data_IF_148013818591
#
_entry.id   IF_148013818591
#
_cell.length_a   1.000
_cell.length_b   1.000
_cell.length_c   1.000
_cell.angle_alpha   90.00
_cell.angle_beta   90.00
_cell.angle_gamma   90.00
#
_symmetry.space_group_name_H-M   'P 1'
#
loop_
_entity.id
_entity.type
_entity.pdbx_description
1 polymer ?
#
# COMPACT_ATOMS: atom_id res chain seq x y z
N UNK A 1 -24.68 -1.91 -13.05
CA UNK A 1 -22.79 -1.92 -12.97
C UNK A 1 -22.13 -3.00 -11.58
N UNK A 2 -21.67 -3.89 -11.55
CA UNK A 2 -21.40 -4.38 -10.76
C UNK A 2 -20.23 -3.71 -9.80
N UNK A 3 -20.27 -3.22 -8.64
CA UNK A 3 -18.83 -2.45 -8.10
C UNK A 3 -18.27 -3.07 -7.76
N UNK A 4 -17.32 -3.81 -8.87
CA UNK A 4 -15.67 -3.99 -8.43
C UNK A 4 -15.19 -3.61 -6.99
N UNK A 5 -14.78 -4.29 -6.14
CA UNK A 5 -14.03 -3.90 -4.69
C UNK A 5 -12.89 -2.93 -5.35
N UNK A 6 -12.82 -1.68 -5.25
CA UNK A 6 -11.57 -1.08 -5.51
C UNK A 6 -11.59 -0.89 -4.05
N UNK A 7 -9.91 -0.47 -3.90
CA UNK A 7 -9.42 -0.04 -3.29
C UNK A 7 -8.31 1.44 -3.58
N UNK A 8 -7.61 2.37 -3.56
CA UNK A 8 -6.95 3.28 -4.12
C UNK A 8 -6.07 3.04 -2.50
N UNK A 9 -4.46 2.71 -3.20
CA UNK A 9 -3.69 2.65 -2.68
C UNK A 9 -2.64 4.25 -2.71
N UNK A 10 -1.93 4.93 -1.96
CA UNK A 10 -0.79 5.77 -2.30
C UNK A 10 0.48 4.80 -1.49
N UNK A 11 1.49 4.78 -2.33
CA UNK A 11 2.94 4.88 -1.61
C UNK A 11 3.21 6.29 -0.83
N UNK A 12 3.71 6.12 0.62
CA UNK A 12 4.00 7.51 1.21
C UNK A 12 5.42 7.91 1.73
N UNK A 13 6.48 6.54 2.06
CA UNK A 13 7.84 6.74 1.96
C UNK A 13 8.39 5.41 2.06
N UNK A 14 9.86 5.46 1.70
CA UNK A 14 10.59 4.29 1.76
C UNK A 14 11.56 4.60 2.79
N UNK A 15 12.02 3.37 4.02
CA UNK A 15 12.73 3.62 4.73
C UNK A 15 14.03 2.52 4.61
N UNK A 16 15.14 2.84 4.67
CA UNK A 16 16.38 1.83 4.07
C UNK A 16 16.73 1.88 5.73
N UNK A 17 17.03 0.63 6.04
CA UNK A 17 17.33 0.59 7.37
C UNK A 17 17.97 -0.91 8.12
N UNK A 18 18.86 -1.22 9.02
CA UNK A 18 18.96 -2.82 9.46
C UNK A 18 17.83 -2.91 10.36
N UNK A 19 17.49 -4.29 10.08
CA UNK A 19 16.97 -5.04 11.01
C UNK A 19 17.92 -5.91 12.11
N UNK A 20 16.43 -6.42 13.03
CA UNK A 20 17.57 -7.02 14.51
C UNK A 20 18.79 -8.27 13.91
N UNK A 21 18.52 -8.42 12.96
CA UNK A 21 19.66 -9.46 12.71
C UNK A 21 20.95 -8.54 11.83
N UNK A 22 21.06 -7.68 11.96
CA UNK A 22 22.20 -6.14 10.96
C UNK A 22 21.69 -6.92 8.95
N UNK A 23 20.63 -7.43 8.65
CA UNK A 23 20.36 -7.16 7.25
C UNK A 23 19.91 -6.16 6.61
N UNK A 24 20.53 -5.55 5.42
CA UNK A 24 19.52 -4.54 5.25
C UNK A 24 18.08 -4.23 4.72
N UNK A 25 17.34 -3.72 4.82
CA UNK A 25 15.71 -4.03 4.57
C UNK A 25 15.14 -2.41 3.98
N UNK A 26 14.60 -2.46 2.93
CA UNK A 26 13.73 -1.27 2.93
C UNK A 26 11.91 -1.63 3.10
N UNK A 27 11.63 -0.83 3.99
CA UNK A 27 10.11 -0.61 4.36
C UNK A 27 9.52 0.62 3.86
N UNK A 28 8.43 0.14 3.14
CA UNK A 28 7.88 0.93 2.32
C UNK A 28 6.54 0.88 2.81
N UNK A 29 5.85 1.77 3.16
CA UNK A 29 4.68 2.21 3.63
C UNK A 29 4.07 2.99 2.47
N UNK A 30 2.50 2.08 2.63
CA UNK A 30 1.37 2.83 2.05
C UNK A 30 0.53 2.92 2.83
N UNK A 31 -0.45 4.10 2.35
CA UNK A 31 -1.95 4.11 2.62
C UNK A 31 -3.01 3.66 1.95
N UNK A 32 -3.77 3.21 2.30
CA UNK A 32 -5.33 3.17 1.60
C UNK A 32 -6.58 3.94 1.36
N UNK A 33 -7.03 4.78 0.90
CA UNK A 33 -7.94 6.13 1.51
C UNK A 33 -9.26 6.20 0.49
N UNK A 34 -9.57 5.50 -0.42
CA UNK A 34 -11.03 5.24 -1.38
C UNK A 34 -10.92 3.83 -1.13
N UNK A 35 -11.98 3.63 -0.45
CA UNK A 35 -12.43 1.70 -0.71
C UNK A 35 -13.85 1.69 -1.05
N UNK A 36 -14.19 1.38 -1.86
CA UNK A 36 -15.80 0.96 -2.67
C UNK A 36 -16.52 -0.23 -1.75
N UNK A 37 -15.24 -1.12 -1.37
CA UNK A 37 -16.08 -2.25 -1.01
C UNK A 37 -15.52 -2.03 0.05
N UNK A 38 -16.62 -2.11 1.89
CA UNK A 38 -16.35 -2.14 3.03
C UNK A 38 -16.29 -3.81 3.74
N UNK A 39 -16.83 -5.07 2.78
CA UNK A 39 -16.26 -6.54 3.13
C UNK A 39 -14.76 -6.45 2.98
N UNK A 40 -14.45 -7.35 3.80
CA UNK A 40 -13.50 -8.28 4.03
C UNK A 40 -12.86 -8.41 2.66
N UNK A 41 -11.49 -7.67 2.33
CA UNK A 41 -10.63 -7.87 1.00
C UNK A 41 -9.10 -8.01 0.85
N UNK A 42 -8.68 -9.28 -0.15
CA UNK A 42 -7.24 -9.01 0.05
C UNK A 42 -6.66 -8.38 -1.12
N UNK A 43 -5.87 -7.53 -0.52
CA UNK A 43 -5.14 -6.74 -1.62
C UNK A 43 -3.56 -7.58 -1.57
N UNK A 44 -3.44 -7.65 -3.44
CA UNK A 44 -1.63 -8.00 -3.63
C UNK A 44 -1.22 -6.74 -4.30
N UNK A 45 0.12 -6.62 -3.60
CA UNK A 45 0.92 -5.78 -4.23
C UNK A 45 2.17 -6.03 -4.73
N UNK A 46 2.73 -5.91 -6.01
CA UNK A 46 3.78 -6.51 -6.02
C UNK A 46 4.75 -5.16 -6.62
N UNK A 47 5.55 -5.04 -6.06
CA UNK A 47 6.98 -3.91 -5.65
C UNK A 47 7.77 -4.42 -7.42
N UNK A 48 8.05 -3.32 -7.94
CA UNK A 48 8.58 -3.60 -9.33
C UNK A 48 10.11 -2.56 -8.83
N UNK A 49 11.08 -2.89 -9.79
CA UNK A 49 12.04 -1.66 -10.34
C UNK A 49 11.69 -1.02 -11.15
N UNK A 50 12.69 -0.10 -11.91
CA UNK A 50 12.47 0.86 -12.99
C UNK A 50 12.37 0.08 -14.58
N UNK A 51 12.59 -0.94 -14.50
CA UNK A 51 12.13 -1.58 -15.51
C UNK A 51 10.97 -2.26 -16.00
N UNK A 52 9.91 -1.97 -14.71
CA UNK A 52 8.88 -3.02 -14.42
C UNK A 52 8.53 -4.53 -14.02
N UNK A 53 9.80 -5.01 -13.97
CA UNK A 53 10.31 -5.95 -13.03
C UNK A 53 9.67 -5.95 -11.67
N UNK A 54 8.94 -7.54 -11.35
CA UNK A 54 8.34 -7.58 -10.10
C UNK A 54 9.76 -7.83 -9.11
N UNK A 55 10.39 -7.35 -7.91
CA UNK A 55 10.91 -7.67 -6.94
C UNK A 55 10.40 -8.32 -6.03
N UNK A 56 9.22 -8.14 -5.63
CA UNK A 56 8.71 -8.95 -4.52
C UNK A 56 7.25 -8.77 -4.69
N UNK A 57 6.33 -10.08 -4.26
CA UNK A 57 4.39 -10.03 -4.18
C UNK A 57 4.67 -9.89 -2.65
N UNK A 58 3.62 -9.26 -2.00
CA UNK A 58 2.37 -9.54 -1.24
C UNK A 58 1.40 -9.14 -0.61
N UNK A 59 0.64 -10.07 -0.16
CA UNK A 59 -0.80 -10.18 -0.16
C UNK A 59 -0.77 -9.59 1.13
N UNK A 60 -2.09 -8.54 1.82
CA UNK A 60 -2.28 -8.58 2.75
C UNK A 60 -3.83 -8.79 2.75
N UNK A 61 -4.38 -9.29 3.74
CA UNK A 61 -5.69 -9.16 4.14
C UNK A 61 -6.14 -7.65 4.73
N UNK A 62 -7.30 -7.48 4.28
CA UNK A 62 -7.80 -6.00 4.72
C UNK A 62 -9.41 -6.63 5.71
N UNK A 63 -9.59 -6.30 6.94
CA UNK A 63 -11.23 -6.83 7.42
C UNK A 63 -12.18 -6.32 6.81
N UNK A 64 -13.25 -6.21 6.98
CA UNK A 64 -14.25 -5.52 6.97
C UNK A 64 -14.00 -4.30 7.53
N UNK A 65 -14.67 -3.25 7.43
CA UNK A 65 -14.21 -1.92 7.64
C UNK A 65 -15.79 -1.22 7.89
N UNK A 66 -16.02 -0.36 8.53
CA UNK A 66 -16.71 1.09 8.79
C UNK A 66 -16.94 1.96 8.62
N UNK A 67 -18.08 2.95 7.75
CA UNK A 67 -17.37 4.62 7.78
C UNK A 67 -17.79 4.79 8.78
N UNK A 68 -16.87 5.48 9.71
CA UNK A 68 -17.12 6.30 10.99
C UNK A 68 -17.65 7.96 10.68
N UNK A 69 -17.08 8.17 9.89
CA UNK A 69 -17.55 9.91 9.55
C UNK A 69 -16.55 9.74 8.04
N UNK A 70 -16.68 11.81 8.09
CA UNK A 70 -15.55 12.31 7.03
C UNK A 70 -15.18 13.36 7.58
N UNK A 71 -13.64 13.54 7.21
CA UNK A 71 -12.73 14.58 7.67
C UNK A 71 -12.82 15.64 6.10
N UNK A 72 -12.71 16.91 6.62
CA UNK A 72 -12.33 17.99 5.37
C UNK A 72 -11.21 17.84 5.41
N UNK A 73 -10.56 17.89 4.12
CA UNK A 73 -9.02 18.25 4.09
C UNK A 73 -8.99 19.51 4.34
N UNK A 74 -8.06 20.21 5.19
CA UNK A 74 -7.71 22.02 5.45
C UNK A 74 -7.13 22.57 4.02
N UNK A 75 -6.51 21.63 2.75
CA UNK A 75 -5.53 21.86 1.75
C UNK A 75 -6.47 22.09 0.71
N UNK A 76 -7.71 20.87 1.01
CA UNK A 76 -8.34 21.63 -0.54
C UNK A 76 -9.72 21.10 -0.56
N UNK A 77 -10.39 21.06 1.19
CA UNK A 77 -11.96 21.08 1.09
C UNK A 77 -12.61 19.83 0.84
N UNK A 78 -12.14 18.81 0.19
CA UNK A 78 -12.44 17.51 0.14
C UNK A 78 -12.82 16.59 1.49
N UNK A 79 -13.84 16.47 1.44
CA UNK A 79 -13.98 15.17 2.51
C UNK A 79 -13.03 13.85 2.22
N UNK A 80 -12.60 13.26 3.11
CA UNK A 80 -11.77 12.57 3.10
C UNK A 80 -12.98 11.45 3.99
N UNK A 81 -13.42 10.21 3.68
CA UNK A 81 -13.45 8.81 4.74
C UNK A 81 -12.73 8.28 5.72
N UNK A 82 -13.32 8.53 6.82
CA UNK A 82 -12.65 7.80 7.84
C UNK A 82 -13.29 6.53 8.46
N UNK A 83 -12.36 5.93 8.85
CA UNK A 83 -12.47 4.06 8.74
C UNK A 83 -12.59 3.78 10.38
N UNK A 84 -13.30 2.54 10.66
CA UNK A 84 -12.57 2.52 11.99
C UNK A 84 -11.99 0.90 12.11
N UNK A 85 -10.91 1.08 11.02
CA UNK A 85 -9.29 0.67 10.87
C UNK A 85 -8.27 1.12 10.18
N UNK A 86 -6.97 0.96 11.10
CA UNK A 86 -5.62 1.96 10.42
C UNK A 86 -5.90 1.08 8.55
N UNK A 87 -5.27 2.47 8.15
CA UNK A 87 -5.08 2.52 6.82
C UNK A 87 -4.04 2.46 6.19
N UNK A 88 -3.34 2.02 7.06
CA UNK A 88 -1.54 2.08 6.35
C UNK A 88 -1.47 0.25 6.37
N UNK A 89 -0.61 0.36 5.02
CA UNK A 89 0.20 -0.95 5.05
C UNK A 89 1.83 -0.62 5.35
N UNK A 90 2.38 -1.87 5.71
CA UNK A 90 3.77 -1.82 5.87
C UNK A 90 4.19 -3.27 5.20
N UNK A 91 5.07 -3.08 3.98
CA UNK A 91 6.32 -4.41 3.54
C UNK A 91 7.32 -4.16 3.61
N UNK A 92 7.86 -4.89 4.41
CA UNK A 92 9.82 -4.66 5.07
C UNK A 92 10.05 -6.06 3.98
N UNK A 93 10.90 -5.39 2.72
CA UNK A 93 11.86 -6.56 1.85
C UNK A 93 13.16 -6.37 2.02
N UNK A 94 13.92 -7.68 1.82
CA UNK A 94 15.06 -7.76 2.05
C UNK A 94 15.42 -8.40 0.30
N UNK A 95 15.68 -6.56 -0.22
CA UNK A 95 16.15 -6.89 -1.84
C UNK A 95 17.52 -6.57 -2.02
N UNK A 96 18.01 -6.13 -3.06
CA UNK A 96 19.69 -5.57 -3.41
C UNK A 96 19.62 -4.18 -3.37
N UNK A 97 18.25 -3.58 -4.04
CA UNK A 97 17.76 -2.58 -4.90
C UNK A 97 16.48 -1.84 -4.14
N UNK A 98 16.07 -0.65 -3.98
CA UNK A 98 14.59 -0.34 -3.89
C UNK A 98 14.01 -0.43 -4.91
N UNK A 99 12.63 -0.60 -4.73
CA UNK A 99 11.50 -0.60 -5.70
C UNK A 99 11.16 1.00 -6.07
N UNK A 100 10.97 1.20 -7.14
CA UNK A 100 10.90 2.46 -7.78
C UNK A 100 9.18 2.47 -8.19
N UNK A 101 8.51 1.65 -8.31
CA UNK A 101 7.23 1.60 -8.56
C UNK A 101 6.35 0.11 -7.86
N UNK A 102 4.88 0.29 -7.74
CA UNK A 102 4.12 -0.69 -6.91
C UNK A 102 3.20 -1.23 -8.22
N UNK A 103 2.58 -2.10 -8.58
CA UNK A 103 1.05 -2.48 -8.78
C UNK A 103 0.72 -2.84 -7.99
N UNK A 104 -0.82 -3.14 -8.14
CA UNK A 104 -1.98 -3.87 -7.01
C UNK A 104 -3.45 -4.27 -7.78
N UNK A 105 -3.97 -5.20 -6.89
CA UNK A 105 -5.08 -5.24 -6.96
C UNK A 105 -5.51 -5.91 -5.98
N UNK A 106 -6.97 -6.12 -5.61
CA UNK A 106 -8.12 -6.44 -5.28
C UNK A 106 -8.78 -8.02 -5.40
N UNK A 107 -9.12 -9.07 -4.70
CA UNK A 107 -9.52 -9.98 -4.19
C UNK A 107 -10.40 -10.18 -3.23
N UNK A 108 -12.14 -9.94 -3.87
CA UNK A 108 -12.96 -10.42 -2.76
C UNK A 108 -13.68 -11.27 -3.05
N UNK A 109 -14.11 -12.19 -1.95
CA UNK A 109 -14.48 -13.79 -2.28
C UNK A 109 -13.27 -14.25 -2.99
N UNK A 110 -13.98 -15.27 -3.62
CA UNK A 110 -13.64 -16.12 -4.41
C UNK A 110 -13.33 -16.22 -6.02
N UNK A 111 -14.30 -15.16 -6.46
CA UNK A 111 -14.56 -14.69 -7.97
C UNK A 111 -13.91 -13.36 -8.16
N UNK A 112 -13.82 -12.79 -7.51
CA UNK A 112 -13.69 -10.84 -7.84
C UNK A 112 -13.07 -10.63 -7.83
N UNK A 113 -12.25 -10.09 -8.85
CA UNK A 113 -10.38 -9.39 -8.90
C UNK A 113 -11.12 -8.21 -9.68
N UNK A 114 -10.40 -7.41 -9.15
CA UNK A 114 -10.20 -5.75 -9.59
C UNK A 114 -8.88 -5.49 -10.62
N UNK A 115 -9.12 -4.44 -11.16
CA UNK A 115 -8.29 -3.96 -11.99
C UNK A 115 -6.91 -3.90 -11.73
N UNK A 116 -5.87 -4.00 -12.04
CA UNK A 116 -4.72 -4.16 -11.47
C UNK A 116 -4.11 -2.11 -11.79
N UNK A 117 -3.83 -1.47 -10.78
CA UNK A 117 -2.86 -0.13 -10.72
C UNK A 117 -1.93 -0.08 -10.50
N UNK A 118 -1.18 0.39 -11.12
CA UNK A 118 0.45 0.71 -11.36
C UNK A 118 0.76 2.06 -11.21
N UNK A 119 1.36 2.25 -9.96
CA UNK A 119 1.84 3.67 -10.15
C UNK A 119 3.62 3.97 -9.69
N UNK A 120 3.95 4.94 -10.02
CA UNK A 120 5.33 5.50 -9.26
C UNK A 120 5.14 5.77 -7.88
N UNK A 121 6.87 4.96 -7.15
CA UNK A 121 6.79 5.60 -5.52
C UNK A 121 7.70 6.61 -5.80
N UNK A 122 6.45 8.02 -5.65
CA UNK A 122 7.31 8.85 -5.66
C UNK A 122 7.60 9.37 -4.65
N UNK A 123 7.38 9.42 -3.36
CA UNK A 123 7.62 10.15 -2.06
C UNK A 123 9.12 9.61 -1.25
N UNK A 124 9.48 10.43 -0.70
CA UNK A 124 10.76 10.47 -0.04
C UNK A 124 11.32 9.38 0.92
N UNK A 125 12.71 8.78 0.39
CA UNK A 125 12.94 7.72 0.32
C UNK A 125 14.30 8.28 1.51
N UNK A 126 14.14 7.63 2.97
CA UNK A 126 15.10 8.14 4.13
C UNK A 126 15.82 6.90 4.07
N UNK A 127 17.01 7.28 4.57
CA UNK A 127 18.12 6.50 4.66
C UNK A 127 18.49 6.41 6.18
N UNK A 128 17.80 5.40 7.18
CA UNK A 128 18.59 5.02 8.71
C UNK A 128 19.13 3.81 8.83
N UNK A 129 20.06 3.88 7.66
CA UNK A 129 21.33 2.40 7.85
C UNK A 129 22.48 3.63 8.83
N UNK A 130 22.49 4.72 8.65
CA UNK A 130 23.77 5.02 9.32
C UNK A 130 23.54 5.06 11.01
N UNK A 131 22.75 4.54 11.06
CA UNK A 131 22.75 4.20 13.34
C UNK A 131 22.67 3.03 13.64
N UNK A 132 23.08 1.98 12.54
CA UNK A 132 23.14 0.44 13.00
C UNK A 132 24.71 0.03 13.00
#
# INVERSE_FOLDING_TARGET
MANQPSIALRHLSTKKQYNEQQTLVYRYWFEWFDRRSLAALVVRIDLLDKAGKVLTTTSIQLPKVKLTGSIASQETGVQQPLYDSSVWIRIDDVITHEATQFSYYTLAGLFTKSASVTMTMDHKVEDLSMHG
#
